data_IF_999740905044
#
_entry.id   IF_999740905044
#
_cell.length_a   1.000
_cell.length_b   1.000
_cell.length_c   1.000
_cell.angle_alpha   90.00
_cell.angle_beta   90.00
_cell.angle_gamma   90.00
#
_symmetry.space_group_name_H-M   'P 1'
#
loop_
_entity.id
_entity.type
_entity.pdbx_description
1 polymer ?
#
# COMPACT_ATOMS: atom_id res chain seq x y z
N UNK A 1 11.07 26.42 3.62
CA UNK A 1 9.85 26.57 2.95
C UNK A 1 8.99 25.56 3.98
N UNK A 2 7.65 25.81 4.31
CA UNK A 2 6.73 25.32 5.36
C UNK A 2 5.72 24.88 4.11
N UNK A 3 5.37 23.66 3.79
CA UNK A 3 4.62 22.95 3.07
C UNK A 3 3.43 23.13 3.28
N UNK A 4 2.27 23.67 2.82
CA UNK A 4 1.02 22.81 3.37
C UNK A 4 0.90 21.70 3.70
N UNK A 5 0.22 21.28 4.94
CA UNK A 5 -0.32 20.18 5.34
C UNK A 5 -1.58 19.77 5.07
N UNK A 6 -1.94 18.76 4.89
CA UNK A 6 -3.40 18.12 4.68
C UNK A 6 -4.26 18.45 5.90
N UNK A 7 -5.52 18.71 5.83
CA UNK A 7 -6.35 19.39 7.16
C UNK A 7 -7.94 19.21 6.48
N UNK A 8 -8.16 18.33 7.39
CA UNK A 8 -9.94 18.19 7.63
C UNK A 8 -10.54 19.05 8.73
N UNK A 9 -11.15 19.56 8.30
CA UNK A 9 -12.42 20.36 9.11
C UNK A 9 -13.66 19.93 9.13
N UNK A 10 -13.76 19.05 10.22
CA UNK A 10 -15.36 18.55 10.12
C UNK A 10 -16.37 19.50 11.09
N UNK A 11 -16.09 20.50 12.07
CA UNK A 11 -16.90 20.76 12.65
C UNK A 11 -16.90 22.52 12.29
N UNK A 12 -18.50 23.12 11.69
CA UNK A 12 -17.54 24.65 11.42
C UNK A 12 -18.73 25.06 12.45
N UNK A 13 -18.58 26.21 12.67
CA UNK A 13 -19.41 27.22 13.30
C UNK A 13 -20.83 27.75 12.89
N UNK A 14 -21.85 27.50 13.21
CA UNK A 14 -23.19 27.12 12.89
C UNK A 14 -23.84 28.37 13.51
N UNK A 15 -24.30 29.48 12.35
CA UNK A 15 -24.95 30.54 12.83
C UNK A 15 -26.42 30.54 12.26
N UNK A 16 -27.40 30.57 12.76
CA UNK A 16 -28.90 30.82 11.84
C UNK A 16 -29.57 31.56 12.25
N UNK A 17 -30.01 32.46 11.02
CA UNK A 17 -30.75 33.95 11.23
C UNK A 17 -32.16 33.09 10.84
N UNK A 18 -33.30 33.36 11.22
CA UNK A 18 -34.47 33.19 10.67
C UNK A 18 -35.49 34.46 10.56
N UNK A 19 -35.66 34.96 9.71
CA UNK A 19 -36.28 36.84 9.14
C UNK A 19 -37.98 35.64 8.73
N UNK A 20 -38.93 35.70 9.22
CA UNK A 20 -40.58 36.00 9.00
C UNK A 20 -40.63 34.33 8.03
N UNK A 21 -40.04 34.62 6.78
CA UNK A 21 -40.06 33.27 5.78
C UNK A 21 -38.96 32.87 4.98
N UNK A 22 -37.95 33.45 5.31
CA UNK A 22 -36.48 33.01 5.18
C UNK A 22 -35.73 32.82 6.09
N UNK A 23 -35.08 31.78 6.19
CA UNK A 23 -33.88 30.88 6.95
C UNK A 23 -32.79 30.76 6.59
N UNK A 24 -31.39 31.34 7.28
CA UNK A 24 -30.57 31.51 6.72
C UNK A 24 -29.93 30.75 7.77
N UNK A 25 -29.09 29.75 6.80
CA UNK A 25 -28.03 28.75 7.71
C UNK A 25 -26.61 28.73 6.98
N UNK A 26 -25.52 29.30 8.10
CA UNK A 26 -24.38 29.83 7.74
C UNK A 26 -22.79 28.76 8.55
N UNK A 27 -22.58 27.85 7.77
CA UNK A 27 -21.61 27.00 8.28
C UNK A 27 -20.10 27.58 7.88
N UNK A 28 -19.27 27.97 9.21
CA UNK A 28 -18.36 28.56 8.83
C UNK A 28 -17.20 27.83 9.26
N UNK A 29 -15.65 27.45 8.43
CA UNK A 29 -15.04 26.86 8.66
C UNK A 29 -13.31 27.82 8.61
N UNK A 30 -12.95 27.76 9.70
CA UNK A 30 -11.72 28.44 10.17
C UNK A 30 -10.34 27.82 10.02
N UNK A 31 -9.66 28.19 8.78
CA UNK A 31 -8.33 27.79 7.98
C UNK A 31 -7.37 28.82 8.49
N UNK A 32 -6.22 28.47 9.19
CA UNK A 32 -5.20 29.32 9.92
C UNK A 32 -4.16 28.79 9.08
N UNK A 33 -4.03 29.32 7.90
CA UNK A 33 -2.94 29.04 6.73
C UNK A 33 -1.52 29.83 7.21
N UNK A 34 -0.71 28.99 7.20
CA UNK A 34 0.49 29.23 7.49
C UNK A 34 1.68 29.01 6.99
N UNK A 35 1.52 29.15 5.53
CA UNK A 35 2.76 27.87 4.71
C UNK A 35 3.04 28.64 3.63
N UNK A 36 3.96 28.74 3.21
CA UNK A 36 5.13 29.11 2.26
C UNK A 36 4.84 29.03 0.78
N UNK A 37 3.57 28.17 0.22
CA UNK A 37 3.10 27.73 -0.62
C UNK A 37 1.72 27.44 -1.17
N UNK A 38 1.24 27.65 -2.32
CA UNK A 38 -0.54 27.36 -1.81
C UNK A 38 -0.74 26.11 -2.11
N UNK A 39 -1.78 25.55 -1.36
CA UNK A 39 -2.52 24.42 -1.26
C UNK A 39 -2.56 23.48 -2.72
N UNK A 40 -2.78 22.28 -2.49
CA UNK A 40 -3.18 21.30 -3.95
C UNK A 40 -4.33 21.80 -4.09
N UNK A 41 -5.13 21.33 -3.05
CA UNK A 41 -7.20 21.60 -3.55
C UNK A 41 -7.83 22.08 -2.81
N UNK A 42 -9.09 22.00 -3.15
CA UNK A 42 -9.78 22.09 -2.10
C UNK A 42 -11.10 21.01 -1.82
N UNK A 43 -11.96 20.84 -1.05
CA UNK A 43 -12.95 19.81 -1.32
C UNK A 43 -14.26 19.88 -0.24
N UNK A 44 -15.05 20.62 -0.69
CA UNK A 44 -16.03 20.76 0.41
C UNK A 44 -17.15 19.38 0.22
N UNK A 45 -17.22 19.02 1.72
CA UNK A 45 -18.58 18.01 1.04
C UNK A 45 -19.06 18.02 1.95
N UNK A 46 -20.74 17.91 1.57
CA UNK A 46 -22.11 18.13 2.35
C UNK A 46 -23.41 17.01 2.43
N UNK A 47 -24.37 16.86 2.95
CA UNK A 47 -25.03 16.70 3.12
C UNK A 47 -26.16 17.40 4.03
N UNK A 48 -26.97 17.93 3.01
CA UNK A 48 -28.32 18.81 2.92
C UNK A 48 -29.72 18.12 3.15
N UNK A 49 -30.51 18.44 4.13
CA UNK A 49 -31.78 18.19 4.65
C UNK A 49 -32.48 19.54 4.18
N UNK A 50 -33.71 19.56 2.80
CA UNK A 50 -34.07 20.38 2.41
C UNK A 50 -35.95 20.02 1.86
N UNK A 51 -36.19 21.01 1.66
CA UNK A 51 -37.85 21.05 1.04
C UNK A 51 -37.48 22.34 -0.47
N UNK A 52 -38.31 22.21 -1.85
CA UNK A 52 -38.32 22.87 -2.72
C UNK A 52 -36.74 22.80 -3.46
N UNK A 53 -36.39 24.25 -3.58
CA UNK A 53 -35.02 24.54 -4.30
C UNK A 53 -34.10 25.37 -3.33
N UNK A 54 -33.59 25.15 -1.84
CA UNK A 54 -33.05 26.48 -1.49
C UNK A 54 -31.61 26.85 -2.01
N UNK A 55 -31.00 28.36 -2.37
CA UNK A 55 -30.62 28.29 -2.38
C UNK A 55 -28.78 28.04 -1.66
N UNK A 56 -27.63 27.73 -2.60
CA UNK A 56 -26.50 27.39 -2.04
C UNK A 56 -25.44 28.25 -2.19
N UNK A 57 -24.72 28.64 -0.99
CA UNK A 57 -23.86 29.71 -2.04
C UNK A 57 -22.78 29.78 -0.76
N UNK A 58 -21.61 29.49 -1.52
CA UNK A 58 -20.13 29.32 -1.28
C UNK A 58 -19.21 30.25 -0.82
N UNK A 59 -18.38 30.91 -0.01
CA UNK A 59 -17.86 31.72 0.06
C UNK A 59 -16.50 31.83 0.47
N UNK A 60 -15.08 32.92 0.41
CA UNK A 60 -14.24 32.53 1.70
C UNK A 60 -14.02 34.19 1.95
N UNK A 61 -13.61 34.30 3.05
CA UNK A 61 -13.18 35.63 3.50
C UNK A 61 -11.80 35.80 3.33
N UNK A 62 -10.98 36.03 3.45
CA UNK A 62 -9.21 36.12 3.12
C UNK A 62 -9.03 37.09 4.46
N UNK A 63 -7.61 36.63 5.11
CA UNK A 63 -6.69 37.33 5.74
C UNK A 63 -6.70 39.00 5.33
N UNK A 64 -6.80 39.59 4.20
CA UNK A 64 -7.09 41.13 3.86
C UNK A 64 -8.13 41.26 4.10
N UNK A 65 -9.35 40.87 4.81
CA UNK A 65 -10.56 41.21 4.94
C UNK A 65 -11.32 41.47 3.37
N UNK A 66 -10.54 40.71 2.08
CA UNK A 66 -11.65 40.77 0.60
C UNK A 66 -12.14 39.13 0.78
N UNK A 67 -13.57 39.36 0.41
CA UNK A 67 -14.46 38.35 0.33
C UNK A 67 -14.64 37.84 -1.32
N UNK A 68 -14.21 36.56 -1.66
CA UNK A 68 -14.48 36.01 -2.97
C UNK A 68 -15.85 34.78 -2.57
N UNK A 69 -16.11 35.28 -3.60
CA UNK A 69 -17.57 34.30 -4.11
C UNK A 69 -16.85 33.08 -4.38
N UNK A 70 -17.49 31.75 -4.42
CA UNK A 70 -16.48 30.27 -4.94
C UNK A 70 -17.97 30.09 -5.27
N UNK A 71 -18.71 29.37 -5.06
CA UNK A 71 -20.04 28.76 -5.78
C UNK A 71 -21.59 29.72 -5.39
N UNK A 72 -22.70 29.80 -6.17
CA UNK A 72 -23.66 30.21 -6.16
C UNK A 72 -24.69 29.82 -6.62
N UNK A 73 -25.13 28.74 -6.28
CA UNK A 73 -26.39 27.33 -7.26
C UNK A 73 -27.37 27.18 -5.99
N UNK A 74 -28.81 26.61 -7.08
CA UNK A 74 -29.80 26.76 -6.43
C UNK A 74 -29.67 24.70 -6.36
N UNK A 75 -30.12 24.23 -4.89
CA UNK A 75 -30.01 22.67 -4.69
C UNK A 75 -31.13 22.21 -5.62
N UNK A 76 -30.76 20.66 -5.88
CA UNK A 76 -31.80 20.10 -6.83
C UNK A 76 -33.35 20.27 -6.50
N UNK A 77 -34.30 20.57 -7.40
CA UNK A 77 -35.91 20.92 -6.71
C UNK A 77 -36.23 19.72 -6.05
N UNK A 78 -37.02 19.32 -4.74
CA UNK A 78 -38.13 18.42 -4.15
C UNK A 78 -39.02 18.46 -3.64
N UNK A 79 -40.07 18.52 -3.70
CA UNK A 79 -41.51 18.51 -2.73
C UNK A 79 -41.68 17.67 -1.55
N UNK A 80 -40.58 16.79 -1.50
CA UNK A 80 -40.74 16.09 0.12
C UNK A 80 -39.15 16.53 0.79
N UNK A 81 -38.97 16.61 2.02
CA UNK A 81 -37.99 16.36 2.91
C UNK A 81 -36.84 15.39 2.30
N UNK A 82 -36.26 15.89 1.43
CA UNK A 82 -35.03 14.91 1.12
C UNK A 82 -33.67 15.36 1.81
N UNK A 83 -32.75 14.35 1.54
CA UNK A 83 -30.93 14.41 1.94
C UNK A 83 -30.48 14.48 0.36
N UNK A 84 -30.09 15.30 0.39
CA UNK A 84 -29.05 15.11 -1.07
C UNK A 84 -27.34 15.00 -0.26
N UNK A 85 -26.44 14.52 -0.69
CA UNK A 85 -25.00 14.75 -0.85
C UNK A 85 -24.22 15.01 -1.90
N UNK A 86 -23.45 15.94 -2.05
CA UNK A 86 -22.67 16.06 -2.98
C UNK A 86 -21.05 16.70 -2.36
N UNK A 87 -20.38 16.83 -3.23
CA UNK A 87 -18.30 17.12 -3.09
C UNK A 87 -18.62 18.25 -4.29
N UNK A 88 -18.24 19.82 -3.80
CA UNK A 88 -17.64 20.94 -4.46
C UNK A 88 -16.25 20.29 -4.66
N UNK A 89 -15.64 20.44 -5.51
CA UNK A 89 -14.20 20.80 -5.58
C UNK A 89 -13.19 21.86 -6.83
N UNK A 90 -12.32 22.14 -5.85
CA UNK A 90 -11.44 23.21 -5.94
C UNK A 90 -11.32 23.55 -7.74
N UNK A 91 -11.48 22.59 -8.54
CA UNK A 91 -11.19 22.06 -9.79
C UNK A 91 -12.41 22.83 -11.04
N UNK A 92 -13.60 22.42 -9.91
CA UNK A 92 -15.13 22.47 -10.64
C UNK A 92 -15.16 24.20 -11.61
N UNK A 93 -15.34 23.72 -12.50
CA UNK A 93 -15.18 25.02 -13.95
C UNK A 93 -16.23 25.92 -13.26
N UNK A 94 -17.15 25.71 -12.09
CA UNK A 94 -18.13 26.92 -11.80
C UNK A 94 -17.43 27.63 -11.18
N UNK A 95 -16.50 27.35 -10.03
CA UNK A 95 -15.49 27.56 -8.94
C UNK A 95 -14.78 29.18 -9.79
N UNK A 96 -14.12 28.21 -10.78
CA UNK A 96 -13.07 28.91 -11.63
C UNK A 96 -13.80 30.03 -12.20
N UNK A 97 -14.89 29.82 -12.81
CA UNK A 97 -15.32 30.98 -13.70
C UNK A 97 -15.99 32.04 -12.75
N UNK A 98 -16.67 32.00 -11.54
CA UNK A 98 -16.79 32.78 -10.43
C UNK A 98 -15.58 33.60 -9.56
N UNK A 99 -14.22 32.88 -9.88
CA UNK A 99 -13.33 33.27 -9.38
C UNK A 99 -12.79 34.74 -10.67
N UNK A 100 -12.99 34.87 -11.62
CA UNK A 100 -12.53 35.35 -12.87
C UNK A 100 -13.36 35.99 -13.15
N UNK A 101 -14.93 36.20 -12.95
CA UNK A 101 -15.49 37.48 -12.53
C UNK A 101 -15.17 38.37 -11.73
N UNK A 102 -14.40 37.98 -10.71
CA UNK A 102 -13.94 38.74 -9.76
C UNK A 102 -12.07 39.13 -10.08
N UNK A 103 -11.70 39.04 -11.07
CA UNK A 103 -10.77 39.40 -11.59
C UNK A 103 -10.12 40.46 -10.94
N UNK A 104 -11.43 42.05 -11.38
CA UNK A 104 -10.76 42.77 -10.94
C UNK A 104 -10.20 43.47 -9.42
N UNK A 105 -10.27 42.04 -8.50
CA UNK A 105 -9.63 42.29 -6.86
C UNK A 105 -8.15 41.98 -7.09
N UNK A 106 -7.84 41.59 -8.45
CA UNK A 106 -6.32 40.96 -8.47
C UNK A 106 -5.66 41.88 -9.30
N UNK A 107 -3.98 42.38 -8.66
CA UNK A 107 -3.79 43.46 -9.82
C UNK A 107 -2.86 42.83 -11.38
N UNK A 108 -2.74 41.54 -11.04
CA UNK A 108 -2.16 40.46 -12.14
C UNK A 108 -3.22 39.94 -12.79
N UNK A 109 -2.77 39.33 -13.94
CA UNK A 109 -3.52 37.85 -14.51
C UNK A 109 -3.56 36.86 -13.92
N UNK A 110 -4.79 36.70 -13.51
CA UNK A 110 -5.12 35.39 -12.86
C UNK A 110 -5.46 34.17 -13.71
N UNK A 111 -5.66 34.49 -14.86
CA UNK A 111 -6.41 34.00 -16.03
C UNK A 111 -5.70 32.02 -16.14
N UNK A 112 -4.25 31.67 -15.71
CA UNK A 112 -3.67 30.74 -15.81
C UNK A 112 -3.68 30.02 -14.56
N UNK A 113 -3.86 30.90 -13.45
CA UNK A 113 -3.63 30.16 -12.40
C UNK A 113 -5.05 28.94 -11.89
N UNK A 114 -4.61 28.07 -10.72
CA UNK A 114 -5.33 26.91 -10.39
C UNK A 114 -6.17 28.04 -9.10
N UNK A 115 -7.38 27.64 -9.27
CA UNK A 115 -8.31 27.79 -8.08
C UNK A 115 -8.05 28.27 -6.49
N UNK A 116 -7.00 27.37 -6.20
CA UNK A 116 -6.11 27.73 -4.69
C UNK A 116 -5.02 28.86 -5.02
N UNK A 117 -4.80 28.95 -6.43
CA UNK A 117 -3.74 30.02 -6.48
C UNK A 117 -4.13 31.56 -6.28
N UNK A 118 -5.73 31.46 -6.96
CA UNK A 118 -6.33 32.88 -7.01
C UNK A 118 -6.86 33.06 -5.57
N UNK A 119 -7.57 32.17 -5.01
CA UNK A 119 -7.63 32.03 -3.28
C UNK A 119 -6.78 32.69 -2.42
N UNK A 120 -5.99 31.65 -2.69
CA UNK A 120 -4.66 32.01 -1.75
C UNK A 120 -3.43 32.90 -1.67
N UNK A 121 -3.55 33.54 -2.67
CA UNK A 121 -2.63 34.58 -3.16
C UNK A 121 -2.64 35.96 -2.98
N UNK A 122 -1.95 36.92 -2.38
CA UNK A 122 -2.00 38.26 -2.71
C UNK A 122 -2.56 38.74 -3.57
N UNK A 123 -3.37 39.74 -3.50
CA UNK A 123 -3.58 40.69 -4.37
C UNK A 123 -2.60 41.53 -5.11
N UNK A 124 -1.83 41.94 -4.83
CA UNK A 124 -0.45 42.79 -5.52
C UNK A 124 -0.13 41.79 -6.16
N UNK A 125 0.76 40.67 -6.08
CA UNK A 125 1.48 39.56 -6.30
C UNK A 125 1.10 38.28 -6.39
N UNK A 126 1.13 37.16 -7.19
CA UNK A 126 1.10 35.68 -7.04
C UNK A 126 1.68 35.24 -5.90
N UNK A 127 2.06 35.10 -4.56
CA UNK A 127 2.57 35.00 -3.81
C UNK A 127 1.63 34.60 -2.68
N UNK A 128 1.81 33.48 -1.55
CA UNK A 128 1.21 32.92 -0.83
C UNK A 128 0.76 34.72 0.08
N UNK A 129 -0.99 34.81 0.61
CA UNK A 129 -1.06 35.04 1.70
C UNK A 129 -1.31 34.26 2.74
N UNK A 130 -0.80 34.72 3.66
CA UNK A 130 -0.68 33.87 5.43
C UNK A 130 -1.61 34.51 6.05
N UNK A 131 -2.50 33.97 6.60
CA UNK A 131 -3.06 34.37 8.08
C UNK A 131 -4.62 33.40 8.29
N UNK A 132 -5.59 33.75 8.82
CA UNK A 132 -6.64 32.87 8.71
C UNK A 132 -7.88 33.67 7.92
N UNK A 133 -8.02 32.09 7.39
CA UNK A 133 -9.55 32.52 6.42
C UNK A 133 -10.44 31.64 7.10
N UNK A 134 -11.87 32.48 6.42
CA UNK A 134 -12.99 31.69 6.76
C UNK A 134 -13.78 31.75 5.79
N UNK A 135 -14.10 30.24 5.57
CA UNK A 135 -14.90 29.77 4.04
C UNK A 135 -16.07 29.48 5.05
N UNK A 136 -16.98 30.41 4.56
CA UNK A 136 -18.56 30.63 4.72
C UNK A 136 -19.42 30.05 3.69
N UNK A 137 -20.41 29.00 4.35
CA UNK A 137 -21.36 28.52 3.37
C UNK A 137 -22.46 28.60 3.77
N UNK A 138 -23.33 29.40 2.79
CA UNK A 138 -25.06 29.72 3.49
C UNK A 138 -25.72 28.83 2.69
N UNK A 139 -26.76 28.91 3.24
CA UNK A 139 -27.94 28.17 3.02
C UNK A 139 -29.25 29.11 3.06
N UNK A 140 -29.63 29.43 2.35
CA UNK A 140 -30.72 30.00 2.41
C UNK A 140 -32.47 29.37 1.90
N UNK A 141 -32.91 28.65 2.45
CA UNK A 141 -34.40 27.73 2.49
C UNK A 141 -35.58 28.76 2.91
N UNK A 142 -36.57 28.14 2.18
CA UNK A 142 -38.14 28.86 2.63
C UNK A 142 -38.48 28.04 3.95
N UNK A 143 -38.63 28.21 5.00
CA UNK A 143 -39.53 27.80 6.06
C UNK A 143 -37.84 27.12 6.93
N UNK A 144 -38.02 26.42 7.93
CA UNK A 144 -36.84 25.99 8.89
C UNK A 144 -36.78 24.11 8.70
N UNK A 145 -36.83 24.17 7.62
CA UNK A 145 -36.56 22.72 6.68
C UNK A 145 -35.29 23.02 6.10
N UNK A 146 -34.36 23.42 5.48
CA UNK A 146 -33.53 23.75 4.95
C UNK A 146 -32.03 23.71 5.97
N UNK A 147 -31.43 22.40 6.28
CA UNK A 147 -30.27 22.45 7.39
C UNK A 147 -29.02 22.09 6.59
N UNK A 148 -27.80 21.96 6.58
CA UNK A 148 -27.03 21.24 6.32
C UNK A 148 -26.47 20.14 7.94
N UNK A 149 -26.94 18.96 7.62
CA UNK A 149 -26.56 17.67 8.46
C UNK A 149 -25.19 17.48 8.75
N UNK A 150 -24.47 17.49 7.78
CA UNK A 150 -23.02 17.23 7.96
C UNK A 150 -22.28 17.75 6.79
N UNK A 151 -20.99 18.52 7.24
CA UNK A 151 -20.57 19.12 6.44
C UNK A 151 -18.87 19.05 6.71
N UNK A 152 -17.67 18.93 5.64
CA UNK A 152 -16.33 19.14 6.06
C UNK A 152 -15.62 19.82 4.92
N UNK A 153 -14.61 20.60 5.67
CA UNK A 153 -13.51 21.41 4.41
C UNK A 153 -12.58 20.45 4.58
N UNK A 154 -12.23 20.46 3.23
CA UNK A 154 -11.09 19.49 3.35
C UNK A 154 -9.76 20.33 2.74
N UNK A 155 -8.60 20.99 3.07
CA UNK A 155 -7.80 21.26 2.56
C UNK A 155 -6.35 20.61 1.95
N UNK A 156 -6.22 20.51 0.79
CA UNK A 156 -5.40 19.92 0.14
C UNK A 156 -3.81 20.12 0.48
N UNK A 157 -3.21 19.52 1.49
CA UNK A 157 -1.76 19.53 1.55
C UNK A 157 -0.79 19.03 0.85
N UNK A 158 0.21 19.69 0.17
CA UNK A 158 1.17 18.70 -0.37
C UNK A 158 1.93 17.68 0.73
N UNK A 159 1.44 17.50 1.60
CA UNK A 159 2.58 17.00 2.14
C UNK A 159 1.29 16.03 3.71
N UNK A 160 1.23 14.39 3.70
CA UNK A 160 0.60 13.56 4.17
C UNK A 160 1.09 12.42 4.44
N UNK A 161 0.26 11.93 5.94
CA UNK A 161 0.53 10.08 6.16
C UNK A 161 1.48 10.41 7.50
N UNK A 162 1.61 9.50 8.15
CA UNK A 162 2.15 8.94 9.20
C UNK A 162 3.57 8.63 8.93
N UNK A 163 3.31 8.31 7.81
CA UNK A 163 5.17 7.24 7.27
C UNK A 163 5.41 8.51 5.61
N UNK A 164 5.11 9.27 5.50
CA UNK A 164 4.77 10.37 4.79
C UNK A 164 4.05 10.02 3.56
N UNK A 165 4.51 10.64 2.16
CA UNK A 165 3.96 10.75 0.93
C UNK A 165 5.26 9.93 -0.24
N UNK A 166 4.55 9.33 -1.45
CA UNK A 166 5.02 8.86 -2.60
C UNK A 166 4.97 10.82 -3.31
N UNK A 167 5.49 10.16 -4.42
CA UNK A 167 5.57 11.35 -5.62
C UNK A 167 4.34 12.04 -6.51
N UNK A 168 3.24 11.08 -6.36
CA UNK A 168 1.69 11.36 -6.15
C UNK A 168 1.10 11.72 -5.16
N UNK A 169 1.74 11.90 -4.52
CA UNK A 169 1.04 12.39 -2.75
C UNK A 169 0.27 11.33 -2.27
N UNK A 170 0.46 10.07 -2.33
CA UNK A 170 -0.31 8.89 -1.89
C UNK A 170 0.49 9.00 -0.64
N UNK A 171 -0.88 8.14 0.50
CA UNK A 171 0.14 7.81 1.89
C UNK A 171 0.91 6.55 1.76
N UNK A 172 2.17 6.50 1.83
CA UNK A 172 3.19 5.07 1.74
C UNK A 172 2.81 4.34 3.30
N UNK A 173 2.24 4.72 4.26
CA UNK A 173 1.48 3.67 5.14
C UNK A 173 0.61 2.49 4.68
N UNK A 174 -0.76 3.43 3.63
CA UNK A 174 -1.13 2.63 3.15
C UNK A 174 -0.61 1.36 2.10
N UNK A 175 0.35 1.65 1.33
CA UNK A 175 1.30 0.73 0.76
C UNK A 175 1.84 -0.12 0.98
N UNK A 176 2.39 -0.06 2.33
CA UNK A 176 3.12 -0.65 3.23
C UNK A 176 2.47 -2.12 3.86
N UNK A 177 1.21 -1.45 4.39
CA UNK A 177 0.18 -2.27 5.08
C UNK A 177 -0.20 -3.30 3.95
N UNK A 178 -0.42 -2.89 2.66
CA UNK A 178 -1.27 -3.51 1.99
C UNK A 178 -0.24 -5.04 1.07
N UNK A 179 1.17 -4.10 0.94
CA UNK A 179 2.55 -4.83 0.77
C UNK A 179 2.95 -6.63 1.52
N UNK A 180 2.15 -5.77 3.07
CA UNK A 180 2.46 -7.31 3.93
C UNK A 180 1.47 -8.55 3.57
N UNK A 181 0.54 -8.35 3.45
CA UNK A 181 -0.03 -9.76 3.13
C UNK A 181 0.71 -10.58 2.20
N UNK A 182 0.93 -9.45 1.25
CA UNK A 182 1.49 -9.83 -0.39
C UNK A 182 2.67 -10.77 -0.48
N UNK A 183 3.73 -9.65 0.76
CA UNK A 183 5.36 -10.30 0.98
C UNK A 183 4.74 -11.82 1.29
N UNK A 184 3.95 -12.01 2.67
CA UNK A 184 3.55 -12.96 3.09
C UNK A 184 3.46 -14.17 2.58
N UNK A 185 2.68 -13.74 1.85
CA UNK A 185 1.79 -14.54 0.60
C UNK A 185 3.20 -15.63 -0.59
N UNK A 186 3.68 -14.67 -0.86
CA UNK A 186 4.96 -15.04 -2.02
C UNK A 186 5.85 -15.84 -0.93
N UNK A 187 6.10 -15.28 0.14
CA UNK A 187 7.12 -16.10 1.05
C UNK A 187 7.33 -17.40 1.59
N UNK A 188 5.55 -17.32 1.91
CA UNK A 188 5.47 -18.61 2.47
C UNK A 188 4.88 -19.91 1.16
N UNK A 189 4.31 -19.15 -0.05
CA UNK A 189 3.94 -20.84 -0.52
C UNK A 189 5.13 -20.92 -1.32
N UNK A 190 5.61 -20.18 -1.96
CA UNK A 190 7.30 -19.93 -2.78
C UNK A 190 8.27 -21.22 -1.41
N UNK A 191 8.18 -20.75 -0.22
CA UNK A 191 9.02 -21.85 0.77
C UNK A 191 8.15 -22.75 0.80
N UNK A 192 7.17 -23.12 0.99
CA UNK A 192 6.54 -24.22 1.69
C UNK A 192 6.56 -25.70 0.15
N UNK A 193 5.92 -25.19 -0.79
CA UNK A 193 6.13 -25.67 -2.32
C UNK A 193 7.36 -25.78 -2.28
N UNK A 194 8.52 -25.37 -2.20
CA UNK A 194 9.97 -25.39 -2.66
C UNK A 194 10.59 -26.82 -1.51
N UNK A 195 9.81 -26.70 -0.23
CA UNK A 195 10.31 -27.03 0.98
C UNK A 195 9.69 -28.89 0.49
N UNK A 196 8.28 -28.87 -0.03
CA UNK A 196 7.74 -29.91 -0.32
C UNK A 196 8.66 -31.22 -1.07
N UNK A 197 8.51 -29.88 -2.21
CA UNK A 197 9.14 -30.63 -3.28
C UNK A 197 10.34 -31.41 -3.59
N UNK A 198 11.12 -30.43 -2.42
CA UNK A 198 12.36 -30.50 -2.94
C UNK A 198 12.75 -31.94 -1.30
N UNK A 199 11.99 -31.58 -0.68
CA UNK A 199 11.90 -32.95 0.84
C UNK A 199 11.73 -34.04 -0.34
N UNK A 200 10.50 -34.26 -1.12
CA UNK A 200 9.85 -35.36 -1.52
C UNK A 200 10.90 -36.05 -2.76
N UNK A 201 11.56 -34.87 -3.37
CA UNK A 201 12.47 -35.51 -4.67
C UNK A 201 13.49 -35.77 -4.21
N UNK A 202 14.40 -35.16 -2.98
CA UNK A 202 15.63 -35.67 -1.75
C UNK A 202 15.45 -36.79 -1.32
N UNK A 203 14.67 -37.11 -0.73
CA UNK A 203 14.35 -38.26 0.25
C UNK A 203 13.92 -39.94 -0.92
N UNK A 204 13.44 -39.44 -1.87
CA UNK A 204 13.19 -40.33 -2.90
C UNK A 204 14.86 -40.79 -3.37
N UNK A 205 15.71 -39.91 -4.21
CA UNK A 205 16.60 -40.24 -4.58
C UNK A 205 18.16 -40.86 -3.68
N UNK A 206 17.63 -40.36 -2.45
CA UNK A 206 18.75 -41.38 -1.80
C UNK A 206 18.04 -42.44 -1.15
N UNK A 207 16.53 -42.61 -0.75
CA UNK A 207 16.21 -44.43 -0.38
C UNK A 207 16.34 -44.89 -1.66
N UNK A 208 16.26 -45.10 -2.89
CA UNK A 208 16.01 -45.68 -3.91
C UNK A 208 17.46 -45.99 -4.36
N UNK A 209 18.43 -45.25 -4.01
CA UNK A 209 19.94 -44.83 -4.44
C UNK A 209 20.38 -45.51 -5.88
N UNK A 210 21.45 -45.91 -6.08
CA UNK A 210 22.15 -46.67 -7.11
C UNK A 210 21.54 -45.36 -8.43
N UNK A 211 21.12 -46.00 -9.85
CA UNK A 211 20.64 -45.01 -11.10
C UNK A 211 19.77 -44.42 -10.43
N UNK A 212 18.75 -44.30 -9.82
CA UNK A 212 17.65 -43.28 -9.56
C UNK A 212 18.50 -42.19 -8.82
N UNK A 213 19.11 -42.54 -8.00
CA UNK A 213 19.86 -41.46 -7.39
C UNK A 213 20.81 -40.71 -8.27
N UNK A 214 21.50 -41.26 -8.56
CA UNK A 214 22.41 -40.15 -9.66
C UNK A 214 21.74 -39.69 -11.18
N UNK A 215 20.41 -40.58 -11.40
CA UNK A 215 19.82 -39.60 -12.66
C UNK A 215 19.05 -38.57 -11.72
N UNK A 216 18.35 -38.61 -11.00
CA UNK A 216 17.34 -37.51 -9.69
C UNK A 216 18.67 -36.43 -9.71
N UNK A 217 20.05 -36.49 -9.07
CA UNK A 217 20.60 -35.93 -9.09
C UNK A 217 21.69 -35.13 -9.94
N UNK A 218 21.67 -35.68 -11.01
CA UNK A 218 22.25 -34.79 -12.41
C UNK A 218 21.15 -33.95 -12.91
N UNK A 219 19.68 -34.32 -12.76
CA UNK A 219 18.76 -33.08 -13.07
C UNK A 219 18.77 -32.24 -12.04
N UNK A 220 18.44 -32.43 -10.77
CA UNK A 220 19.22 -31.36 -9.59
C UNK A 220 20.08 -30.14 -10.00
N UNK A 221 21.20 -30.52 -10.34
CA UNK A 221 22.27 -30.27 -10.44
C UNK A 221 22.61 -29.52 -11.86
N UNK A 222 22.05 -29.56 -12.99
CA UNK A 222 21.55 -28.96 -14.02
C UNK A 222 20.66 -27.80 -13.39
N UNK A 223 19.79 -27.64 -12.90
CA UNK A 223 18.68 -26.28 -12.51
C UNK A 223 19.74 -25.66 -11.77
N UNK A 224 20.09 -26.25 -10.93
CA UNK A 224 21.33 -25.82 -9.37
C UNK A 224 22.25 -24.94 -10.10
N UNK A 225 22.86 -25.10 -11.01
CA UNK A 225 23.32 -24.26 -12.53
C UNK A 225 22.86 -23.54 -12.82
N UNK A 226 21.85 -23.25 -12.92
CA UNK A 226 21.17 -21.87 -13.61
C UNK A 226 21.04 -20.93 -12.47
N UNK A 227 21.68 -19.83 -12.82
CA UNK A 227 21.44 -18.09 -11.88
C UNK A 227 19.90 -18.13 -11.98
N UNK A 228 19.47 -18.29 -10.67
CA UNK A 228 17.90 -17.83 -10.58
C UNK A 228 17.56 -16.38 -11.23
N UNK A 229 18.56 -15.62 -10.68
CA UNK A 229 18.04 -14.24 -10.78
C UNK A 229 18.10 -13.82 -12.92
N UNK A 230 19.47 -14.04 -13.10
CA UNK A 230 19.25 -13.98 -14.71
C UNK A 230 18.05 -14.09 -15.29
N UNK A 231 17.31 -15.76 -14.46
CA UNK A 231 16.07 -16.21 -15.36
C UNK A 231 15.34 -15.86 -14.98
N UNK A 232 15.14 -15.46 -13.77
CA UNK A 232 13.74 -14.30 -13.19
C UNK A 232 13.43 -13.30 -14.49
N UNK A 233 14.66 -12.54 -14.62
CA UNK A 233 15.13 -10.99 -15.44
C UNK A 233 14.05 -11.95 -16.09
N UNK A 234 15.09 -12.60 -17.49
CA UNK A 234 14.19 -12.91 -18.65
C UNK A 234 12.95 -13.22 -18.58
N UNK A 235 12.59 -14.28 -17.76
CA UNK A 235 11.53 -14.66 -17.97
C UNK A 235 10.24 -13.92 -17.68
N UNK A 236 10.18 -12.57 -16.68
CA UNK A 236 9.92 -11.43 -16.07
C UNK A 236 9.35 -10.46 -17.38
N UNK A 237 10.35 -10.74 -18.27
CA UNK A 237 10.35 -9.16 -19.45
C UNK A 237 10.25 -10.08 -20.64
N UNK A 238 10.00 -11.79 -21.06
CA UNK A 238 9.29 -12.30 -21.51
C UNK A 238 8.00 -13.29 -22.13
N UNK A 239 7.69 -13.65 -20.89
CA UNK A 239 6.86 -14.34 -20.56
C UNK A 239 5.79 -13.30 -19.98
N UNK A 240 5.55 -12.56 -18.41
CA UNK A 240 4.92 -12.11 -17.91
C UNK A 240 5.43 -11.64 -16.47
N UNK A 241 4.94 -10.31 -16.10
CA UNK A 241 5.26 -9.47 -14.57
C UNK A 241 4.43 -9.71 -13.86
N UNK A 242 3.75 -10.76 -14.17
CA UNK A 242 2.62 -11.04 -13.45
C UNK A 242 2.85 -11.50 -11.74
N UNK A 243 2.73 -11.51 -10.71
CA UNK A 243 3.04 -11.97 -9.75
C UNK A 243 3.13 -13.85 -9.29
N UNK A 244 2.20 -13.88 -9.44
CA UNK A 244 1.82 -15.65 -9.59
C UNK A 244 2.96 -16.29 -10.59
N UNK A 245 2.77 -15.53 -11.62
CA UNK A 245 3.87 -16.11 -12.89
C UNK A 245 5.24 -16.51 -11.97
N UNK A 246 6.02 -14.99 -11.41
CA UNK A 246 6.78 -14.94 -10.29
C UNK A 246 6.98 -16.18 -9.51
N UNK A 247 5.96 -16.22 -8.82
CA UNK A 247 5.79 -17.52 -7.23
C UNK A 247 6.22 -18.82 -8.11
N UNK A 248 5.39 -19.04 -9.26
CA UNK A 248 5.86 -20.10 -10.41
C UNK A 248 7.21 -20.12 -10.48
N UNK A 249 8.03 -19.29 -10.92
CA UNK A 249 9.41 -19.58 -11.36
C UNK A 249 10.11 -19.78 -10.14
N UNK A 250 9.68 -19.32 -8.96
CA UNK A 250 10.70 -19.27 -7.52
C UNK A 250 10.44 -20.57 -7.14
N UNK A 251 9.38 -21.21 -7.00
CA UNK A 251 9.11 -22.78 -6.78
C UNK A 251 9.91 -23.31 -8.05
N UNK A 252 9.88 -23.09 -8.51
CA UNK A 252 10.99 -24.22 -9.98
C UNK A 252 12.49 -24.29 -9.83
N UNK A 253 12.81 -22.97 -9.06
CA UNK A 253 14.34 -22.80 -8.68
C UNK A 253 14.55 -23.10 -7.16
N UNK A 254 13.41 -23.17 -6.15
CA UNK A 254 13.77 -23.11 -4.89
C UNK A 254 14.12 -24.28 -4.25
N UNK A 255 13.55 -25.38 -4.97
CA UNK A 255 13.29 -26.90 -3.90
C UNK A 255 14.97 -27.21 -4.22
N UNK A 256 15.77 -27.19 -5.25
CA UNK A 256 16.91 -27.84 -5.85
C UNK A 256 17.93 -28.00 -4.47
N UNK A 257 18.05 -26.86 -4.01
CA UNK A 257 19.12 -26.81 -2.68
C UNK A 257 18.91 -27.69 -1.36
N UNK A 258 17.36 -27.72 -1.13
CA UNK A 258 16.73 -28.51 -0.52
C UNK A 258 16.72 -30.10 -0.93
N UNK A 259 16.57 -30.55 -1.88
CA UNK A 259 16.76 -31.96 -2.47
C UNK A 259 17.92 -32.52 -2.14
N UNK A 260 19.20 -31.68 -2.45
CA UNK A 260 20.30 -32.06 -1.86
C UNK A 260 20.20 -32.55 -0.37
N UNK A 261 20.12 -31.56 0.48
CA UNK A 261 20.19 -31.94 1.99
C UNK A 261 19.60 -33.21 2.05
N UNK A 262 18.21 -33.14 2.04
CA UNK A 262 17.12 -34.08 2.19
C UNK A 262 17.44 -35.30 1.44
N UNK A 263 18.48 -35.95 0.23
CA UNK A 263 19.03 -36.73 0.11
C UNK A 263 20.07 -37.37 0.72
N UNK A 264 21.18 -36.52 1.33
CA UNK A 264 22.06 -36.71 2.85
C UNK A 264 21.47 -36.94 3.88
N UNK A 265 20.10 -36.59 4.35
CA UNK A 265 20.10 -36.81 5.50
C UNK A 265 18.80 -38.41 4.72
N UNK A 266 18.40 -38.94 3.84
CA UNK A 266 17.53 -39.88 3.67
C UNK A 266 18.62 -41.40 3.38
N UNK A 267 19.79 -40.61 3.09
CA UNK A 267 21.25 -41.47 2.85
C UNK A 267 21.52 -42.11 4.23
N UNK A 268 21.18 -41.58 5.42
CA UNK A 268 21.56 -42.02 6.54
C UNK A 268 20.62 -42.16 7.58
N UNK A 269 19.28 -41.76 7.23
CA UNK A 269 18.20 -42.58 8.24
C UNK A 269 17.87 -43.68 7.24
N UNK A 270 18.24 -44.31 5.77
CA UNK A 270 17.85 -45.86 5.18
C UNK A 270 18.56 -47.01 5.51
N UNK A 271 20.03 -46.30 6.49
CA UNK A 271 21.04 -47.73 6.73
C UNK A 271 20.36 -47.47 8.61
N UNK A 272 19.37 -47.00 8.98
CA UNK A 272 18.86 -47.10 10.71
C UNK A 272 18.14 -48.83 10.74
N UNK A 273 18.72 -49.36 11.80
CA UNK A 273 17.89 -50.64 11.79
C UNK A 273 16.34 -50.54 11.95
N UNK A 274 15.62 -49.66 12.48
CA UNK A 274 14.48 -49.78 12.30
C UNK A 274 13.75 -49.75 10.47
N UNK A 275 14.88 -48.90 9.69
CA UNK A 275 14.31 -48.79 7.86
C UNK A 275 14.78 -50.04 7.88
N UNK A 276 16.02 -50.35 8.30
CA UNK A 276 16.21 -51.80 7.30
C UNK A 276 15.20 -52.97 7.58
N UNK A 277 14.83 -53.17 9.05
CA UNK A 277 14.22 -54.16 9.31
C UNK A 277 12.74 -54.32 8.87
N UNK A 278 12.27 -53.17 8.35
CA UNK A 278 10.74 -52.34 7.99
C UNK A 278 11.28 -53.10 6.14
N UNK A 279 12.04 -52.91 5.41
CA UNK A 279 12.57 -53.27 3.98
C UNK A 279 12.57 -54.81 4.24
N UNK A 280 13.42 -55.19 5.24
CA UNK A 280 13.18 -56.84 5.08
C UNK A 280 11.93 -57.91 5.18
N UNK A 281 10.96 -56.97 6.04
CA UNK A 281 9.51 -57.39 6.03
C UNK A 281 8.81 -57.29 5.05
N UNK A 282 9.27 -56.80 3.63
CA UNK A 282 8.66 -56.07 2.29
C UNK A 282 7.54 -55.36 2.65
N UNK A 283 7.51 -54.28 3.53
CA UNK A 283 6.97 -53.03 3.67
C UNK A 283 7.05 -51.79 2.31
N UNK A 284 5.89 -51.61 1.76
CA UNK A 284 5.82 -50.65 0.57
C UNK A 284 6.93 -49.72 1.06
N UNK A 285 7.97 -49.21 -0.26
CA UNK A 285 8.45 -48.12 0.02
C UNK A 285 8.17 -46.91 0.30
N UNK A 286 7.00 -46.64 -0.52
CA UNK A 286 6.17 -45.01 -0.19
C UNK A 286 5.70 -45.14 1.35
N UNK A 287 5.19 -46.15 2.52
CA UNK A 287 4.82 -46.73 3.77
C UNK A 287 6.69 -46.51 4.14
N UNK A 288 7.37 -46.87 3.89
CA UNK A 288 8.84 -46.65 4.59
C UNK A 288 8.97 -44.88 4.39
N UNK A 289 8.69 -44.44 3.21
CA UNK A 289 9.66 -43.22 3.52
C UNK A 289 8.44 -41.92 3.86
N UNK A 290 7.05 -42.59 3.98
CA UNK A 290 6.16 -41.18 4.53
C UNK A 290 6.00 -41.84 6.03
N UNK A 291 6.35 -42.91 6.77
CA UNK A 291 6.43 -42.80 8.20
C UNK A 291 7.27 -42.99 8.49
N UNK A 292 8.57 -43.54 7.80
CA UNK A 292 10.09 -43.79 8.86
C UNK A 292 10.80 -42.42 8.10
N UNK A 293 11.30 -42.38 7.35
CA UNK A 293 11.90 -41.23 6.73
C UNK A 293 11.79 -40.21 7.03
N UNK A 294 10.74 -39.30 6.55
CA UNK A 294 9.77 -38.22 6.14
C UNK A 294 9.38 -37.59 7.70
N UNK A 295 9.25 -38.18 8.35
CA UNK A 295 9.03 -37.64 9.91
C UNK A 295 10.44 -37.03 10.25
N UNK A 296 11.50 -37.91 10.11
CA UNK A 296 12.69 -37.45 11.11
C UNK A 296 13.21 -36.38 10.17
N UNK A 297 12.70 -35.64 9.18
CA UNK A 297 13.60 -34.63 8.17
C UNK A 297 12.54 -33.28 8.41
N UNK A 298 11.48 -33.46 9.27
CA UNK A 298 10.69 -32.88 9.91
C UNK A 298 11.31 -31.20 10.57
N UNK A 299 12.28 -31.44 11.64
CA UNK A 299 13.62 -30.33 11.99
C UNK A 299 13.84 -29.85 10.72
N UNK A 300 14.37 -29.88 9.97
CA UNK A 300 14.83 -29.64 8.62
C UNK A 300 13.71 -29.04 8.47
N UNK A 301 13.01 -29.12 7.60
CA UNK A 301 11.53 -29.11 6.82
C UNK A 301 11.15 -27.47 7.25
N UNK A 302 11.03 -27.38 8.57
CA UNK A 302 10.75 -26.15 9.23
C UNK A 302 12.06 -25.17 9.35
N UNK A 303 12.91 -25.84 9.56
CA UNK A 303 14.01 -24.86 9.18
C UNK A 303 14.16 -23.97 8.52
N UNK A 304 14.29 -25.17 7.02
CA UNK A 304 14.26 -24.64 5.60
C UNK A 304 13.00 -23.91 5.23
N UNK A 305 11.73 -23.84 5.53
CA UNK A 305 11.15 -22.79 5.35
C UNK A 305 11.17 -21.50 6.44
N UNK A 306 11.83 -21.52 7.30
CA UNK A 306 12.33 -20.51 8.20
C UNK A 306 13.32 -19.38 7.36
N UNK A 307 13.86 -20.36 6.30
CA UNK A 307 14.66 -19.23 5.80
C UNK A 307 14.80 -19.24 4.31
N UNK A 308 13.63 -19.89 3.61
CA UNK A 308 13.40 -19.80 2.40
C UNK A 308 12.27 -18.63 2.30
N UNK A 309 11.64 -18.23 3.51
CA UNK A 309 10.40 -17.35 3.64
C UNK A 309 11.72 -15.74 3.02
N UNK A 310 12.17 -15.06 3.72
CA UNK A 310 12.52 -14.09 3.60
C UNK A 310 13.28 -14.11 2.47
N UNK A 311 14.37 -14.87 2.14
CA UNK A 311 14.67 -15.07 0.52
C UNK A 311 13.89 -15.10 -0.10
N UNK A 312 13.00 -15.81 -0.62
CA UNK A 312 11.36 -15.45 -1.66
C UNK A 312 11.52 -14.00 -1.65
N UNK A 313 11.14 -13.08 -0.39
CA UNK A 313 10.41 -12.02 0.06
C UNK A 313 11.71 -10.99 -0.70
N UNK A 314 12.71 -11.21 -0.31
CA UNK A 314 13.83 -10.70 -0.67
C UNK A 314 14.08 -10.40 -1.71
N UNK A 315 13.65 -11.70 -2.48
CA UNK A 315 14.10 -11.64 -4.31
C UNK A 315 12.94 -11.27 -5.45
N UNK A 316 11.99 -11.25 -4.70
CA UNK A 316 10.68 -10.65 -5.46
C UNK A 316 10.70 -9.04 -4.96
N UNK A 317 11.36 -8.44 -4.15
CA UNK A 317 11.54 -7.47 -3.83
C UNK A 317 12.79 -6.46 -4.15
N UNK A 318 13.79 -7.61 -5.02
CA UNK A 318 15.13 -7.14 -5.51
C UNK A 318 14.37 -7.30 -7.04
N UNK A 319 13.30 -8.31 -7.80
CA UNK A 319 12.88 -8.05 -8.90
C UNK A 319 12.22 -6.71 -9.06
N UNK A 320 11.29 -6.70 -7.98
CA UNK A 320 10.57 -5.33 -8.44
C UNK A 320 10.95 -3.92 -7.96
N UNK A 321 12.29 -4.29 -7.31
CA UNK A 321 12.86 -2.87 -7.24
C UNK A 321 13.65 -2.77 -8.82
N UNK A 322 14.55 -3.81 -9.29
CA UNK A 322 14.64 -3.82 -11.14
C UNK A 322 13.20 -2.82 -11.76
N UNK A 323 12.16 -2.98 -11.58
CA UNK A 323 10.98 -2.30 -12.41
C UNK A 323 10.32 -3.77 -12.62
N UNK A 324 10.58 -5.02 -12.25
CA UNK A 324 10.23 -6.21 -12.97
C UNK A 324 8.81 -7.03 -12.31
N UNK A 325 8.57 -6.14 -11.27
CA UNK A 325 7.20 -6.71 -10.45
C UNK A 325 5.70 -6.38 -10.99
N UNK A 326 4.98 -6.94 -10.42
CA UNK A 326 3.73 -6.75 -11.40
C UNK A 326 2.96 -5.24 -10.40
N UNK A 327 2.77 -4.21 -11.60
CA UNK A 327 2.30 -2.66 -11.00
C UNK A 327 1.14 -3.14 -10.79
N UNK A 328 0.38 -3.82 -10.52
CA UNK A 328 -0.85 -4.13 -10.34
C UNK A 328 -0.88 -4.00 -8.80
N UNK A 329 -0.05 -4.25 -7.99
CA UNK A 329 0.25 -4.55 -6.47
C UNK A 329 1.39 -3.42 -5.64
N UNK A 330 0.62 -2.69 -4.92
CA UNK A 330 1.74 -2.28 -4.22
C UNK A 330 2.86 -3.08 -3.27
N UNK A 331 3.41 -4.19 -3.97
CA UNK A 331 4.96 -4.70 -3.28
C UNK A 331 5.58 -3.62 -2.61
N UNK A 332 6.55 -4.21 -1.64
CA UNK A 332 7.45 -3.35 -0.96
C UNK A 332 8.86 -2.87 -1.59
N UNK A 333 8.84 -4.05 -2.87
CA UNK A 333 9.88 -3.63 -3.68
C UNK A 333 9.66 -2.47 -5.20
N UNK A 334 8.34 -2.76 -5.02
CA UNK A 334 7.52 -1.67 -6.17
C UNK A 334 7.73 -0.13 -5.59
N UNK A 335 7.74 -0.34 -4.29
CA UNK A 335 7.58 1.10 -3.10
C UNK A 335 9.20 1.78 -3.08
N UNK A 336 10.13 1.26 -2.85
CA UNK A 336 11.94 0.85 -3.28
C UNK A 336 12.14 1.33 -4.71
N UNK A 337 11.30 0.79 -5.83
CA UNK A 337 11.27 1.24 -7.03
C UNK A 337 11.27 2.83 -7.43
N UNK A 338 9.58 2.70 -7.03
CA UNK A 338 9.66 4.39 -7.10
C UNK A 338 10.27 5.03 -6.76
N UNK A 339 10.73 5.04 -5.41
CA UNK A 339 12.22 6.25 -4.29
C UNK A 339 12.82 6.09 -5.21
N UNK A 340 13.54 4.89 -5.76
CA UNK A 340 14.21 4.94 -6.74
C UNK A 340 14.58 5.82 -8.05
N UNK A 341 13.26 5.36 -8.60
CA UNK A 341 13.33 5.97 -9.63
C UNK A 341 12.89 7.65 -9.67
N UNK A 342 12.18 8.00 -8.94
CA UNK A 342 12.16 9.92 -8.56
C UNK A 342 13.23 9.94 -7.38
N UNK A 343 14.22 9.39 -7.21
CA UNK A 343 15.58 10.21 -6.94
C UNK A 343 15.23 10.41 -5.15
N UNK A 344 14.31 9.91 -4.54
CA UNK A 344 14.05 9.73 -2.78
C UNK A 344 15.14 9.93 -2.12
N UNK A 345 16.14 9.31 -2.70
CA UNK A 345 17.18 9.61 -1.79
C UNK A 345 18.50 10.32 -2.21
N UNK A 346 18.57 11.14 -3.10
CA UNK A 346 18.64 12.24 -3.25
C UNK A 346 18.66 13.63 -2.70
N UNK A 347 16.90 13.78 -2.71
CA UNK A 347 16.03 14.41 -2.22
C UNK A 347 15.54 14.30 -0.79
N UNK A 348 16.32 13.57 -0.15
CA UNK A 348 16.55 13.45 1.59
C UNK A 348 14.76 12.81 1.99
N UNK A 349 14.06 12.17 0.69
CA UNK A 349 12.74 11.59 1.48
C UNK A 349 13.00 9.80 1.82
N UNK A 350 13.85 9.71 3.13
CA UNK A 350 14.24 8.53 3.46
C UNK A 350 13.30 7.89 4.10
N UNK A 351 11.72 8.06 4.21
CA UNK A 351 10.31 7.75 4.51
C UNK A 351 10.07 6.94 3.88
N UNK A 352 10.45 6.92 2.09
CA UNK A 352 10.20 6.19 1.28
C UNK A 352 11.08 5.10 1.39
N UNK A 353 11.84 5.01 1.49
CA UNK A 353 13.30 3.87 1.35
C UNK A 353 13.66 2.97 3.13
N UNK A 354 13.37 3.79 4.15
CA UNK A 354 13.62 3.01 5.43
C UNK A 354 12.38 1.75 6.16
N UNK A 355 11.19 2.50 6.01
CA UNK A 355 10.01 1.53 6.08
C UNK A 355 9.47 0.48 5.60
N UNK A 356 10.37 0.54 4.11
CA UNK A 356 9.94 -0.88 3.35
C UNK A 356 11.26 -1.51 3.50
N UNK A 357 12.40 -1.01 3.97
CA UNK A 357 13.05 -1.82 4.10
C UNK A 357 13.30 -2.55 5.78
N UNK A 358 12.86 -2.02 6.62
CA UNK A 358 12.85 -2.42 8.00
C UNK A 358 11.72 -3.80 8.21
N UNK A 359 10.90 -3.52 7.11
CA UNK A 359 9.20 -4.56 6.76
C UNK A 359 9.88 -5.66 6.10
N UNK A 360 10.51 -5.36 5.46
CA UNK A 360 11.52 -6.60 4.69
C UNK A 360 12.16 -7.08 6.23
N UNK A 361 12.93 -6.66 6.58
CA UNK A 361 14.01 -7.00 7.97
C UNK A 361 13.25 -7.88 8.54
N UNK A 362 12.42 -6.90 9.39
CA UNK A 362 11.29 -7.43 10.27
C UNK A 362 10.69 -9.11 10.31
N UNK A 363 9.85 -8.82 8.46
CA UNK A 363 9.61 -9.99 8.49
C UNK A 363 10.40 -11.39 8.62
N UNK A 364 11.36 -10.68 8.05
CA UNK A 364 12.48 -12.30 7.67
C UNK A 364 13.21 -12.46 8.91
N UNK A 365 13.03 -11.39 9.99
CA UNK A 365 13.84 -11.79 11.74
C UNK A 365 12.98 -12.87 12.41
N UNK A 366 11.22 -12.13 12.19
CA UNK A 366 10.10 -12.70 12.77
C UNK A 366 10.71 -14.38 12.24
N UNK A 367 10.47 -14.50 10.87
CA UNK A 367 10.57 -16.25 10.29
C UNK A 367 11.79 -16.31 10.67
N UNK A 368 13.11 -16.08 11.20
CA UNK A 368 14.21 -16.98 11.73
C UNK A 368 14.05 -17.22 13.49
N UNK A 369 12.77 -16.22 14.08
CA UNK A 369 12.91 -16.79 15.36
C UNK A 369 11.70 -17.98 15.41
N UNK A 370 10.85 -17.84 14.22
CA UNK A 370 9.51 -18.73 14.44
C UNK A 370 10.19 -20.12 14.17
N UNK A 371 11.44 -20.40 13.11
CA UNK A 371 12.30 -21.55 12.98
C UNK A 371 12.88 -22.06 13.96
N UNK A 372 13.67 -21.24 14.64
CA UNK A 372 14.45 -21.68 16.21
C UNK A 372 13.52 -22.31 17.01
N UNK A 373 12.42 -21.50 17.08
CA UNK A 373 11.54 -21.96 18.36
C UNK A 373 10.56 -23.45 17.82
N UNK A 374 10.44 -23.31 16.86
CA UNK A 374 10.01 -24.73 16.00
C UNK A 374 11.49 -25.94 16.76
N UNK A 375 12.39 -25.15 16.12
CA UNK A 375 13.39 -26.45 16.26
C UNK A 375 13.77 -27.14 17.84
N UNK A 376 13.49 -26.49 18.53
CA UNK A 376 13.05 -26.25 20.09
C UNK A 376 12.08 -27.20 20.72
N UNK A 377 11.38 -27.08 20.31
CA UNK A 377 10.13 -27.74 20.25
C UNK A 377 9.99 -29.47 19.79
N UNK A 378 10.39 -29.67 18.72
CA UNK A 378 10.61 -30.64 17.49
C UNK A 378 11.75 -31.22 18.24
N UNK A 379 12.83 -31.01 18.52
CA UNK A 379 14.18 -31.70 18.82
C UNK A 379 14.48 -31.25 20.39
N UNK A 380 13.77 -32.65 21.21
CA UNK A 380 14.20 -32.41 22.54
C UNK A 380 15.16 -32.34 23.27
N UNK A 381 15.94 -33.16 22.47
CA UNK A 381 17.55 -33.17 23.10
C UNK A 381 18.43 -31.78 23.16
N UNK A 382 18.02 -30.75 22.75
CA UNK A 382 18.52 -29.23 22.80
C UNK A 382 17.63 -28.85 23.86
N UNK A 383 16.75 -29.08 25.02
CA UNK A 383 16.38 -28.43 26.04
C UNK A 383 17.28 -28.95 27.26
N UNK A 384 18.17 -28.51 27.48
CA UNK A 384 19.32 -28.76 28.97
C UNK A 384 20.14 -27.46 29.04
#
# INVERSE_FOLDING_TARGET
>A
EKIPEHKILTEPKVEITSNDEINLSSYQFNVNFNYDEFPNDFIYSYSSKYTNSPLFQMSVIRPDGVKLELVSTSLPHSNLKTIHEDRIFSTDAMIKKELMLQSEKFEFKINKLSSEGIIFSKTEVNQPLKGNYIFSVNLYGINDESQIVKSNLIIGGKAFGIMGTDELRRDLAIGLLWGTPLALFIGLVVSIASVVMGLMYGVYAGFKGKKTDETLMRFNDVIYALPALPFLIILSVTISNSIFVMVGFLMIFGWVGIAKVARSMSLQIKTRGYVEAATMMGQKDSKIILKHILPQLLPYAFASVAISVPAAITTEAGLSFLGLGDPSFPTWGQILHDANTFGAAARGLWWWIVPPGIMIAITGLAFVFIGNALDSIINPKLKR
#
